data_IF_085226208989
#
_entry.id   IF_085226208989
#
_cell.length_a   1.000
_cell.length_b   1.000
_cell.length_c   1.000
_cell.angle_alpha   90.00
_cell.angle_beta   90.00
_cell.angle_gamma   90.00
#
_symmetry.space_group_name_H-M   'P 1'
#
loop_
_entity.id
_entity.type
_entity.pdbx_description
1 polymer ?
#
# COMPACT_ATOMS: atom_id res chain seq x y z
N UNK A 1 -27.98 63.85 6.68
CA UNK A 1 -29.18 63.16 7.15
C UNK A 1 -29.09 62.26 5.83
N UNK A 2 -28.67 61.41 5.60
CA UNK A 2 -28.78 59.79 4.82
C UNK A 2 -29.87 59.45 4.93
N UNK A 3 -30.69 59.17 3.78
CA UNK A 3 -31.99 58.07 3.78
C UNK A 3 -31.31 57.39 2.70
N UNK A 4 -31.12 55.38 2.90
CA UNK A 4 -30.72 54.54 2.17
C UNK A 4 -32.15 54.08 1.37
N UNK A 5 -31.78 53.82 -0.09
CA UNK A 5 -32.75 53.24 -0.46
C UNK A 5 -32.29 51.53 -0.75
N UNK A 6 -33.04 50.87 -0.56
CA UNK A 6 -32.35 49.41 -0.34
C UNK A 6 -32.50 48.82 -1.46
N UNK A 7 -31.31 48.01 -2.17
CA UNK A 7 -31.85 47.69 -3.38
C UNK A 7 -31.26 45.73 -2.86
N UNK A 8 -32.57 45.55 -2.99
CA UNK A 8 -32.83 43.73 -2.97
C UNK A 8 -32.03 43.60 -4.04
N UNK A 9 -30.64 42.88 -4.07
CA UNK A 9 -30.31 41.99 -4.99
C UNK A 9 -30.68 40.59 -4.51
N UNK A 10 -31.99 40.29 -5.00
CA UNK A 10 -31.82 39.11 -5.45
C UNK A 10 -31.03 37.82 -5.43
N UNK A 11 -30.02 37.35 -4.92
CA UNK A 11 -29.14 36.25 -5.26
C UNK A 11 -29.83 34.73 -5.78
N UNK A 12 -29.63 34.82 -7.36
CA UNK A 12 -30.30 34.11 -8.10
C UNK A 12 -29.46 32.46 -7.50
N UNK A 13 -30.01 31.83 -6.82
CA UNK A 13 -29.62 30.48 -6.55
C UNK A 13 -28.80 29.50 -7.39
N UNK A 14 -27.94 29.82 -8.33
CA UNK A 14 -27.19 29.20 -9.05
C UNK A 14 -27.17 27.62 -9.00
N UNK A 15 -27.64 26.91 -9.77
CA UNK A 15 -27.20 25.58 -10.18
C UNK A 15 -27.13 24.59 -9.63
N UNK A 16 -27.85 23.42 -9.39
CA UNK A 16 -27.53 22.36 -8.29
C UNK A 16 -26.32 21.21 -8.44
N UNK A 17 -24.99 22.22 -7.43
CA UNK A 17 -23.91 21.11 -7.72
C UNK A 17 -23.78 19.99 -7.36
N UNK A 18 -23.78 19.14 -8.85
CA UNK A 18 -23.58 18.12 -9.08
C UNK A 18 -22.29 17.75 -7.98
N UNK A 19 -22.97 16.85 -7.31
CA UNK A 19 -21.36 16.56 -6.49
C UNK A 19 -20.64 15.07 -6.83
N UNK A 20 -19.29 15.64 -7.43
CA UNK A 20 -18.60 15.12 -7.90
C UNK A 20 -18.09 13.76 -7.01
N UNK A 21 -18.63 12.55 -7.57
CA UNK A 21 -18.23 11.19 -6.42
C UNK A 21 -17.14 10.74 -7.30
N UNK A 22 -16.31 11.10 -8.22
CA UNK A 22 -14.95 10.68 -8.28
C UNK A 22 -13.63 11.06 -7.38
N UNK A 23 -14.45 11.88 -6.02
CA UNK A 23 -13.37 12.48 -4.73
C UNK A 23 -13.51 11.47 -3.87
N UNK A 24 -14.30 11.01 -3.82
CA UNK A 24 -14.57 10.09 -2.46
C UNK A 24 -14.43 8.45 -2.85
N UNK A 25 -13.12 7.81 -1.84
CA UNK A 25 -12.86 6.61 -1.84
C UNK A 25 -13.98 5.37 -1.34
N UNK A 26 -14.39 6.03 0.13
CA UNK A 26 -15.56 5.27 0.42
C UNK A 26 -16.11 5.66 1.40
N UNK A 27 -17.61 4.48 1.88
CA UNK A 27 -18.30 5.42 2.42
C UNK A 27 -18.41 4.80 3.37
N UNK A 28 -19.10 5.13 4.65
CA UNK A 28 -19.12 4.65 6.06
C UNK A 28 -20.45 5.02 6.59
N UNK A 29 -21.05 4.24 6.73
CA UNK A 29 -22.53 4.16 7.10
C UNK A 29 -23.78 3.03 8.01
N UNK A 30 -25.06 3.16 8.26
CA UNK A 30 -25.42 1.95 9.27
C UNK A 30 -24.95 1.88 9.78
N UNK A 31 -24.53 3.09 10.85
CA UNK A 31 -23.67 2.83 12.34
C UNK A 31 -25.22 2.20 13.39
N UNK A 32 -25.03 1.59 14.32
CA UNK A 32 -26.05 0.77 15.04
C UNK A 32 -25.20 1.47 16.30
N UNK A 33 -26.18 0.96 17.09
CA UNK A 33 -25.73 1.87 18.36
C UNK A 33 -25.23 3.34 18.92
N UNK A 34 -24.55 3.85 17.71
CA UNK A 34 -23.74 5.29 17.61
C UNK A 34 -24.59 6.46 17.36
N UNK A 35 -25.29 6.74 18.05
CA UNK A 35 -26.76 8.02 17.21
C UNK A 35 -26.07 9.09 17.14
N UNK A 36 -24.83 9.61 17.55
CA UNK A 36 -24.01 10.96 16.94
C UNK A 36 -23.20 10.55 16.99
N UNK A 37 -22.72 9.56 15.35
CA UNK A 37 -21.41 9.66 15.20
C UNK A 37 -20.85 10.88 14.68
N UNK A 38 -21.82 11.65 13.97
CA UNK A 38 -20.98 13.21 13.42
C UNK A 38 -20.47 13.78 14.12
N UNK A 39 -20.72 14.25 15.73
CA UNK A 39 -20.51 14.79 16.76
C UNK A 39 -19.20 14.15 17.77
N UNK A 40 -19.00 12.54 17.59
CA UNK A 40 -17.58 12.06 18.06
C UNK A 40 -16.06 13.19 17.19
N UNK A 41 -15.75 13.16 18.69
CA UNK A 41 -14.39 13.81 18.11
C UNK A 41 -14.32 14.80 16.60
N UNK A 42 -13.14 14.48 15.21
CA UNK A 42 -13.25 15.25 14.52
C UNK A 42 -13.94 14.47 13.81
N UNK A 43 -15.36 13.87 13.78
CA UNK A 43 -15.93 13.03 12.71
C UNK A 43 -16.36 14.34 11.56
N UNK A 44 -16.96 15.26 12.42
CA UNK A 44 -17.29 16.70 11.36
C UNK A 44 -16.70 16.80 9.94
N UNK A 45 -15.35 16.65 10.20
CA UNK A 45 -14.80 16.68 8.62
C UNK A 45 -15.09 15.79 7.80
N UNK A 46 -15.67 14.90 7.87
CA UNK A 46 -15.87 13.27 7.17
C UNK A 46 -17.22 13.11 6.94
N UNK A 47 -18.32 14.34 7.18
CA UNK A 47 -19.58 14.22 6.67
C UNK A 47 -19.62 14.31 5.58
N UNK A 48 -20.42 13.24 5.01
CA UNK A 48 -21.04 13.10 3.51
C UNK A 48 -22.33 13.24 3.27
N UNK A 49 -22.92 14.53 3.02
CA UNK A 49 -24.33 14.02 2.52
C UNK A 49 -24.50 14.14 1.00
N UNK A 50 -25.34 12.93 0.69
CA UNK A 50 -25.81 11.94 -0.12
C UNK A 50 -26.13 13.01 -1.28
N UNK A 51 -26.33 12.86 -2.78
CA UNK A 51 -26.50 13.94 -3.34
C UNK A 51 -28.22 13.28 -3.66
N UNK A 52 -28.91 14.55 -3.59
CA UNK A 52 -30.69 14.31 -3.66
C UNK A 52 -31.16 13.23 -4.97
N UNK A 53 -30.28 12.71 -6.08
CA UNK A 53 -30.91 12.42 -7.78
C UNK A 53 -30.07 11.52 -7.80
N UNK A 54 -28.96 11.83 -7.07
CA UNK A 54 -27.90 10.36 -7.72
C UNK A 54 -28.30 8.93 -6.57
N UNK A 55 -28.64 7.33 -7.31
CA UNK A 55 -28.33 6.51 -6.62
C UNK A 55 -27.01 5.48 -6.38
N UNK A 56 -26.37 5.78 -7.22
CA UNK A 56 -24.86 5.45 -7.75
C UNK A 56 -23.95 5.37 -6.19
N UNK A 57 -24.50 6.27 -5.09
CA UNK A 57 -23.32 6.45 -4.07
C UNK A 57 -24.04 4.89 -2.72
N UNK A 58 -25.10 4.69 -3.17
CA UNK A 58 -25.52 3.78 -2.22
C UNK A 58 -25.22 2.26 -3.18
N UNK A 59 -25.70 1.99 -4.50
CA UNK A 59 -25.77 0.89 -5.25
C UNK A 59 -25.02 -0.09 -4.80
N UNK A 60 -23.89 -0.45 -4.03
CA UNK A 60 -23.09 -1.21 -3.62
C UNK A 60 -23.78 -1.92 -2.24
N UNK A 61 -24.94 -1.45 -1.61
CA UNK A 61 -25.70 -1.63 -0.45
C UNK A 61 -27.39 -2.65 -0.76
N UNK A 62 -27.46 -3.24 0.06
CA UNK A 62 -28.49 -4.50 -0.59
C UNK A 62 -29.15 -4.32 1.08
N UNK A 63 -30.02 -2.87 0.83
CA UNK A 63 -30.78 -2.76 2.10
C UNK A 63 -31.33 -1.41 2.47
N UNK A 64 -31.83 -0.71 3.21
CA UNK A 64 -32.22 0.55 3.80
C UNK A 64 -30.66 1.17 4.54
N UNK A 65 -30.44 2.34 3.82
CA UNK A 65 -29.23 2.93 3.89
C UNK A 65 -29.77 4.10 4.87
N UNK A 66 -29.19 4.53 6.12
CA UNK A 66 -29.83 5.21 7.30
C UNK A 66 -28.42 6.38 7.33
N UNK A 67 -28.64 7.50 7.73
CA UNK A 67 -27.81 8.53 7.91
C UNK A 67 -27.57 8.13 9.52
N UNK A 68 -26.40 9.07 10.16
CA UNK A 68 -25.26 10.12 9.47
C UNK A 68 -24.22 9.41 8.62
N UNK A 69 -23.92 9.73 7.67
CA UNK A 69 -22.39 9.12 6.43
C UNK A 69 -21.36 9.78 6.84
N UNK A 70 -20.39 8.94 6.67
CA UNK A 70 -19.14 9.81 7.01
C UNK A 70 -18.20 9.03 5.14
N UNK A 71 -17.18 10.04 5.16
CA UNK A 71 -16.77 9.36 3.57
C UNK A 71 -14.77 9.92 3.76
N UNK A 72 -14.60 9.33 3.41
CA UNK A 72 -13.05 9.37 2.90
C UNK A 72 -12.66 10.06 1.62
N UNK A 73 -12.30 11.37 1.48
CA UNK A 73 -12.08 11.80 0.44
C UNK A 73 -10.58 12.03 0.00
N UNK A 74 -10.24 11.48 -1.55
CA UNK A 74 -9.03 11.88 -1.84
C UNK A 74 -8.44 13.46 -1.32
N UNK A 75 -6.89 13.44 -1.05
CA UNK A 75 -5.89 14.85 -0.81
C UNK A 75 -6.77 15.23 0.42
N UNK A 76 -7.76 14.87 1.02
CA UNK A 76 -8.40 15.57 2.09
C UNK A 76 -7.88 14.78 3.33
N UNK A 77 -8.65 13.43 3.31
CA UNK A 77 -8.70 12.30 4.19
C UNK A 77 -7.67 11.06 4.14
N UNK A 78 -7.49 10.87 2.74
CA UNK A 78 -6.59 10.07 2.47
C UNK A 78 -5.10 10.60 2.10
N UNK A 79 -4.43 11.39 2.94
CA UNK A 79 -3.47 12.07 2.41
C UNK A 79 -1.69 10.73 3.58
N UNK A 80 -2.19 10.30 4.14
CA UNK A 80 -1.26 9.22 4.70
C UNK A 80 -1.46 8.10 3.92
N UNK A 81 -0.59 7.49 3.52
CA UNK A 81 -0.26 6.31 2.40
C UNK A 81 -0.63 4.93 3.54
N UNK A 82 -0.30 5.38 4.63
CA UNK A 82 -0.71 4.19 5.36
C UNK A 82 -2.21 4.13 6.06
N UNK A 83 -2.43 5.39 4.92
CA UNK A 83 -4.48 5.41 5.14
C UNK A 83 -4.84 5.78 6.54
N UNK A 84 -6.14 5.49 6.64
CA UNK A 84 -6.92 6.22 7.67
C UNK A 84 -6.78 5.21 9.05
N UNK A 85 -6.64 5.29 10.04
CA UNK A 85 -6.66 4.41 11.01
C UNK A 85 -7.55 4.62 12.10
N UNK A 86 -8.42 3.61 12.73
CA UNK A 86 -9.50 3.93 13.61
C UNK A 86 -9.08 3.46 14.91
N UNK A 87 -9.14 3.66 15.68
CA UNK A 87 -8.59 3.23 17.29
C UNK A 87 -8.66 4.14 18.43
N UNK A 88 -8.53 3.80 19.66
CA UNK A 88 -8.94 4.61 20.82
C UNK A 88 -7.30 5.53 21.24
N UNK A 89 -6.74 5.76 20.65
CA UNK A 89 -5.43 6.72 20.94
C UNK A 89 -4.60 6.65 19.54
N UNK A 90 -3.80 8.22 19.88
CA UNK A 90 -3.00 8.37 19.04
C UNK A 90 -1.80 7.73 18.49
N UNK A 91 -1.53 6.80 19.71
CA UNK A 91 -0.40 5.11 19.23
C UNK A 91 -1.10 4.22 18.04
N UNK A 92 0.04 4.23 17.42
CA UNK A 92 -0.19 2.70 16.26
C UNK A 92 -0.35 1.66 16.56
N UNK A 93 0.21 1.14 17.83
CA UNK A 93 -0.08 0.35 18.48
C UNK A 93 -1.18 0.25 19.16
N UNK A 94 -2.57 0.84 19.24
CA UNK A 94 -3.41 0.80 19.93
C UNK A 94 -4.69 0.88 18.88
N UNK A 95 -4.07 1.24 17.19
CA UNK A 95 -5.10 0.81 16.33
C UNK A 95 -5.66 0.14 16.41
N UNK A 96 -7.19 0.01 16.06
CA UNK A 96 -7.97 -1.55 15.96
C UNK A 96 -7.89 -2.05 14.50
N UNK A 97 -8.20 -1.11 13.41
CA UNK A 97 -8.41 -0.73 11.71
C UNK A 97 -7.65 0.03 11.59
N UNK A 98 -7.07 -0.12 10.16
CA UNK A 98 -6.40 0.39 9.32
C UNK A 98 -7.40 0.46 7.93
N UNK A 99 -7.66 2.06 7.05
CA UNK A 99 -8.31 1.81 5.68
C UNK A 99 -7.04 2.35 4.65
N UNK A 100 -7.16 1.69 3.92
CA UNK A 100 -5.91 2.11 2.65
C UNK A 100 -6.28 2.04 1.16
N UNK A 101 -5.51 2.00 0.49
CA UNK A 101 -5.91 1.33 -0.67
C UNK A 101 -5.42 0.30 -0.87
N UNK A 102 -5.77 -0.45 -1.86
CA UNK A 102 -4.67 -1.44 -2.02
C UNK A 102 -4.15 -0.73 -3.46
N UNK A 103 -2.68 -1.18 -3.55
CA UNK A 103 -2.11 -1.16 -5.00
C UNK A 103 -2.85 -1.56 -5.72
N UNK A 104 -2.76 -3.12 -5.85
CA UNK A 104 -3.15 -4.20 -7.47
C UNK A 104 -4.39 -4.06 -7.74
N UNK A 105 -5.22 -3.58 -6.74
CA UNK A 105 -7.04 -4.00 -7.21
C UNK A 105 -7.05 -2.62 -7.25
N UNK A 106 -6.88 -1.40 -6.67
CA UNK A 106 -6.77 -0.25 -6.82
C UNK A 106 -8.17 0.48 -5.66
N UNK A 107 -8.46 -0.42 -4.74
CA UNK A 107 -9.25 -0.41 -3.78
C UNK A 107 -9.32 -0.26 -2.55
N UNK A 108 -10.34 0.33 -1.91
CA UNK A 108 -10.27 -0.07 -0.37
C UNK A 108 -9.93 -0.92 0.16
N UNK A 109 -8.83 -1.17 1.12
CA UNK A 109 -8.81 -1.96 2.04
C UNK A 109 -8.98 -2.09 3.47
N UNK A 110 -9.41 -2.76 3.85
CA UNK A 110 -9.81 -2.78 5.41
C UNK A 110 -8.53 -3.80 6.10
N UNK A 111 -7.78 -3.29 7.15
CA UNK A 111 -6.60 -4.29 7.71
C UNK A 111 -6.74 -4.09 9.34
N UNK A 112 -7.46 -4.90 9.37
CA UNK A 112 -7.45 -5.57 11.39
C UNK A 112 -5.32 -5.32 12.30
N UNK A 113 -5.71 -4.52 12.85
CA UNK A 113 -4.58 -4.35 14.13
C UNK A 113 -4.30 -5.26 15.06
N UNK A 114 -5.39 -5.13 15.87
CA UNK A 114 -5.62 -5.39 17.43
C UNK A 114 -5.83 -7.38 17.65
N UNK A 115 -4.69 -7.72 18.60
CA UNK A 115 -4.69 -9.27 18.94
C UNK A 115 -5.76 -9.75 19.99
N UNK A 116 -5.89 -8.40 20.86
CA UNK A 116 -6.72 -9.12 22.07
C UNK A 116 -8.19 -8.53 21.75
N UNK A 117 -8.52 -7.83 21.15
CA UNK A 117 -10.05 -8.00 20.57
C UNK A 117 -10.40 -8.14 19.30
N UNK A 118 -10.10 -9.16 18.60
CA UNK A 118 -10.16 -9.18 17.47
C UNK A 118 -11.73 -8.75 16.90
N UNK A 119 -12.09 -7.50 16.05
CA UNK A 119 -13.28 -7.08 15.50
C UNK A 119 -13.87 -8.07 14.62
N UNK A 120 -15.05 -8.17 14.68
CA UNK A 120 -15.70 -9.17 13.66
C UNK A 120 -15.92 -8.23 12.17
N UNK A 121 -15.16 -9.02 11.37
CA UNK A 121 -14.97 -7.97 10.26
C UNK A 121 -15.97 -9.26 9.30
N UNK A 122 -17.39 -8.78 8.79
CA UNK A 122 -18.35 -9.38 8.14
C UNK A 122 -18.59 -8.83 6.70
N UNK A 123 -17.83 -9.88 5.35
CA UNK A 123 -18.01 -9.37 4.30
C UNK A 123 -19.27 -10.04 3.43
N UNK A 124 -19.76 -9.19 2.90
CA UNK A 124 -21.13 -9.49 2.36
C UNK A 124 -20.68 -9.48 0.97
N UNK A 125 -21.34 -10.66 0.64
CA UNK A 125 -20.72 -11.22 -1.15
C UNK A 125 -21.76 -12.23 -1.63
N UNK A 126 -22.06 -11.80 -2.81
CA UNK A 126 -23.52 -12.51 -3.63
C UNK A 126 -23.17 -14.18 -3.66
N UNK A 127 -22.13 -14.77 -3.08
CA UNK A 127 -21.59 -15.89 -2.18
C UNK A 127 -22.01 -16.50 -1.42
N UNK A 128 -22.52 -15.48 -0.79
CA UNK A 128 -22.72 -15.43 1.25
C UNK A 128 -22.06 -14.90 1.72
N UNK A 129 -22.38 -14.71 3.32
CA UNK A 129 -21.98 -13.24 4.10
C UNK A 129 -20.60 -14.46 4.67
N UNK A 130 -19.28 -13.86 4.53
CA UNK A 130 -18.28 -14.88 5.07
C UNK A 130 -17.35 -14.01 6.21
N UNK A 131 -17.50 -14.17 7.31
CA UNK A 131 -16.44 -13.50 8.59
C UNK A 131 -14.85 -14.06 8.23
N UNK A 132 -14.24 -12.91 8.25
CA UNK A 132 -12.96 -13.01 7.85
C UNK A 132 -12.16 -13.57 9.01
N UNK A 133 -11.21 -14.33 8.80
CA UNK A 133 -10.26 -15.30 9.95
C UNK A 133 -9.84 -14.19 10.78
N UNK A 134 -9.22 -14.79 12.04
CA UNK A 134 -8.47 -13.66 13.00
C UNK A 134 -7.38 -13.09 12.52
N UNK A 135 -6.91 -12.24 12.17
CA UNK A 135 -5.64 -11.38 12.45
C UNK A 135 -4.19 -12.32 11.52
N UNK A 136 -2.99 -11.42 11.48
CA UNK A 136 -3.33 -10.35 10.63
C UNK A 136 -4.17 -10.61 9.17
N UNK A 137 -5.76 -10.31 8.73
CA UNK A 137 -5.94 -10.52 7.30
C UNK A 137 -6.30 -8.97 7.17
N UNK A 138 -5.68 -9.27 5.62
CA UNK A 138 -6.11 -7.86 4.79
C UNK A 138 -7.58 -8.28 4.15
N UNK A 139 -8.62 -7.30 4.24
CA UNK A 139 -10.50 -7.56 4.21
C UNK A 139 -10.14 -6.79 2.50
N UNK A 140 -9.94 -6.92 1.41
CA UNK A 140 -10.05 -6.07 0.50
C UNK A 140 -11.67 -6.44 -0.18
N UNK A 141 -12.09 -4.88 -0.30
CA UNK A 141 -13.31 -4.79 -1.11
C UNK A 141 -13.04 -5.10 -2.30
N UNK A 142 -13.47 -6.08 -3.17
CA UNK A 142 -13.57 -6.89 -4.19
C UNK A 142 -15.15 -6.27 -5.10
N UNK A 143 -14.93 -6.31 -6.32
CA UNK A 143 -15.90 -5.99 -7.11
C UNK A 143 -17.22 -7.13 -7.05
N UNK A 144 -17.45 -8.18 -6.71
CA UNK A 144 -18.09 -8.96 -5.69
C UNK A 144 -17.97 -9.15 -4.62
N UNK A 145 -17.65 -8.06 -3.59
CA UNK A 145 -17.78 -7.72 -2.48
C UNK A 145 -18.03 -6.59 -1.82
N UNK A 146 -19.32 -6.32 -1.44
CA UNK A 146 -19.84 -4.72 -0.98
C UNK A 146 -21.05 -4.79 -0.53
N UNK A 147 -21.30 -4.67 0.72
CA UNK A 147 -20.87 -3.79 1.51
C UNK A 147 -19.67 -4.56 2.39
N UNK A 148 -19.40 -4.06 3.61
CA UNK A 148 -18.47 -4.70 4.01
C UNK A 148 -18.65 -4.03 5.72
N UNK A 149 -19.18 -4.54 6.80
CA UNK A 149 -19.75 -4.90 8.13
C UNK A 149 -18.62 -4.82 9.00
N UNK A 150 -18.30 -3.66 9.90
CA UNK A 150 -17.75 -3.95 10.90
C UNK A 150 -18.03 -3.94 11.67
N UNK A 151 -17.73 -5.22 13.07
CA UNK A 151 -18.44 -5.03 14.11
C UNK A 151 -17.62 -4.89 15.48
N UNK A 152 -17.67 -4.23 16.59
CA UNK A 152 -17.19 -3.83 18.09
C UNK A 152 -18.00 -4.50 18.75
N UNK A 153 -18.84 -5.12 18.57
CA UNK A 153 -19.40 -5.99 19.94
C UNK A 153 -21.13 -5.32 20.16
N UNK A 154 -20.56 -4.45 21.06
CA UNK A 154 -21.79 -3.29 21.34
C UNK A 154 -22.51 -2.16 20.05
N UNK A 155 -21.45 -1.96 19.31
CA UNK A 155 -21.44 -1.15 17.60
C UNK A 155 -21.08 -1.60 16.50
N UNK A 156 -21.49 -1.20 15.19
CA UNK A 156 -21.48 -2.19 14.09
C UNK A 156 -21.47 -0.92 13.07
N UNK A 157 -20.96 -0.94 12.20
CA UNK A 157 -20.61 0.51 11.05
C UNK A 157 -20.55 -0.38 9.84
N UNK A 158 -21.57 -0.03 8.58
CA UNK A 158 -20.74 -0.37 7.38
C UNK A 158 -20.13 0.49 6.51
N UNK A 159 -19.59 -0.45 5.81
CA UNK A 159 -18.21 0.18 4.97
C UNK A 159 -18.87 0.18 3.04
N UNK A 160 -18.80 1.06 2.26
CA UNK A 160 -18.79 0.47 1.17
C UNK A 160 -18.48 1.52 -0.14
N UNK A 161 -17.38 0.84 -1.14
CA UNK A 161 -16.94 1.84 -2.15
C UNK A 161 -18.27 2.41 -2.80
N UNK A 162 -18.13 3.62 -3.74
CA UNK A 162 -19.26 3.89 -4.52
C UNK A 162 -18.97 3.80 -6.00
N UNK A 163 -20.13 3.71 -6.58
CA UNK A 163 -20.04 3.22 -8.03
C UNK A 163 -19.84 3.89 -8.68
N UNK A 164 -18.87 4.09 -10.18
CA UNK A 164 -19.06 5.39 -11.15
C UNK A 164 -19.79 4.93 -11.96
N UNK A 165 -20.86 5.41 -12.67
CA UNK A 165 -21.62 4.96 -13.83
C UNK A 165 -20.71 5.80 -14.76
N UNK A 166 -20.69 6.58 -15.07
CA UNK A 166 -20.02 7.78 -15.54
C UNK A 166 -18.71 7.55 -16.00
N UNK A 167 -17.82 7.30 -17.36
CA UNK A 167 -16.78 7.24 -18.09
C UNK A 167 -15.81 8.04 -17.50
N UNK A 168 -16.56 9.59 -17.28
CA UNK A 168 -15.58 10.32 -17.16
C UNK A 168 -15.70 10.48 -15.61
N UNK A 169 -16.69 10.25 -14.98
CA UNK A 169 -16.20 10.19 -13.17
C UNK A 169 -15.45 8.76 -12.90
N UNK A 170 -15.06 8.25 -13.57
CA UNK A 170 -13.91 6.68 -13.79
C UNK A 170 -12.91 7.30 -14.05
N UNK A 171 -12.75 7.73 -15.15
CA UNK A 171 -11.47 8.76 -15.61
C UNK A 171 -11.14 9.64 -14.51
N UNK A 172 -11.64 10.55 -13.63
CA UNK A 172 -11.54 11.68 -12.63
C UNK A 172 -10.71 10.36 -11.63
N UNK A 173 -11.47 9.53 -11.09
CA UNK A 173 -11.17 8.73 -10.10
C UNK A 173 -9.80 8.38 -10.10
N UNK A 174 -9.81 7.34 -11.39
CA UNK A 174 -8.14 7.04 -11.94
C UNK A 174 -7.29 8.23 -11.71
N UNK A 175 -7.41 9.37 -12.11
CA UNK A 175 -6.40 10.61 -12.02
C UNK A 175 -6.29 10.79 -10.64
N UNK A 176 -7.32 10.62 -9.93
CA UNK A 176 -6.81 11.16 -8.14
C UNK A 176 -6.15 10.12 -7.86
N UNK A 177 -6.31 9.03 -7.94
CA UNK A 177 -5.56 7.72 -7.43
C UNK A 177 -4.59 7.58 -7.68
N UNK A 178 -3.98 7.74 -8.95
CA UNK A 178 -2.38 8.02 -9.62
C UNK A 178 -1.88 8.70 -9.28
N UNK A 179 -2.47 10.16 -8.99
CA UNK A 179 -2.16 11.04 -8.15
C UNK A 179 -1.68 10.93 -6.55
N UNK A 180 -2.36 10.33 -5.60
CA UNK A 180 -2.38 9.91 -4.68
C UNK A 180 -1.00 9.04 -4.33
N UNK A 181 -1.11 7.82 -5.74
CA UNK A 181 0.18 6.49 -5.16
C UNK A 181 1.60 7.76 -5.21
N UNK A 182 1.20 8.74 -6.81
CA UNK A 182 2.60 9.62 -6.76
C UNK A 182 3.15 10.29 -5.35
N UNK A 183 1.80 11.23 -5.35
CA UNK A 183 2.24 11.55 -3.86
C UNK A 183 2.76 10.88 -2.61
N UNK A 184 2.79 9.46 -2.11
CA UNK A 184 2.99 8.39 -1.41
C UNK A 184 4.08 8.36 -1.77
N UNK A 185 4.38 7.99 -2.74
CA UNK A 185 5.92 7.35 -3.45
C UNK A 185 6.93 8.68 -3.14
N UNK A 186 6.19 10.08 -3.39
CA UNK A 186 7.37 10.92 -3.43
C UNK A 186 7.50 11.33 -1.18
N UNK A 187 6.32 11.05 -0.86
CA UNK A 187 6.69 11.69 0.51
C UNK A 187 7.10 10.24 1.32
N UNK A 188 7.34 8.94 0.66
CA UNK A 188 8.34 7.69 1.63
C UNK A 188 9.45 8.32 1.91
N UNK A 189 10.06 8.13 3.72
CA UNK A 189 10.83 8.27 4.22
C UNK A 189 12.27 7.69 3.17
N UNK A 190 13.32 8.05 2.78
CA UNK A 190 14.15 8.38 2.20
C UNK A 190 15.21 8.37 3.45
N UNK A 191 15.89 7.07 3.42
CA UNK A 191 17.15 7.36 4.48
C UNK A 191 17.73 8.54 4.20
N UNK A 192 18.26 9.35 4.83
CA UNK A 192 18.86 10.46 4.63
C UNK A 192 20.54 10.01 4.35
N UNK A 193 20.26 10.35 2.66
CA UNK A 193 21.50 10.37 1.76
C UNK A 193 22.33 11.26 2.48
N UNK A 194 23.27 10.60 2.70
CA UNK A 194 24.53 10.94 2.86
C UNK A 194 23.95 13.02 2.21
N UNK A 195 24.54 14.33 2.72
CA UNK A 195 24.37 15.43 1.84
C UNK A 195 25.27 15.29 0.56
N UNK A 196 25.47 16.00 -0.37
CA UNK A 196 25.51 15.35 -1.78
C UNK A 196 26.95 15.80 -2.13
N UNK A 197 27.72 14.93 -1.09
CA UNK A 197 29.31 14.86 -1.50
C UNK A 197 29.87 14.45 -2.56
N UNK A 198 29.13 13.29 -2.75
CA UNK A 198 29.66 12.51 -4.06
C UNK A 198 28.74 12.36 -5.08
N UNK A 199 27.88 13.44 -5.51
CA UNK A 199 26.92 13.67 -6.97
C UNK A 199 25.50 13.13 -6.54
N UNK A 200 24.91 13.20 -7.43
CA UNK A 200 22.93 13.22 -7.71
C UNK A 200 23.13 11.66 -7.96
N UNK A 201 21.89 10.82 -6.90
CA UNK A 201 21.97 9.37 -7.01
C UNK A 201 21.13 9.19 -9.11
N UNK A 202 22.31 7.54 -9.57
CA UNK A 202 22.12 6.94 -10.89
C UNK A 202 21.97 6.12 -11.12
N UNK A 203 21.37 5.61 -12.29
CA UNK A 203 21.58 4.20 -12.51
C UNK A 203 22.44 3.05 -12.15
N UNK A 204 23.89 3.84 -11.99
CA UNK A 204 24.95 3.40 -11.42
C UNK A 204 25.38 3.70 -10.31
N UNK A 205 24.73 4.29 -9.90
CA UNK A 205 24.76 5.14 -8.23
C UNK A 205 23.65 4.70 -7.31
N UNK A 206 23.81 4.05 -6.02
CA UNK A 206 22.70 4.92 -4.66
C UNK A 206 23.72 5.04 -3.45
N UNK A 207 22.79 5.57 -3.13
CA UNK A 207 22.94 5.62 -1.53
C UNK A 207 22.12 4.42 -0.04
N UNK A 208 23.08 4.41 0.67
CA UNK A 208 22.18 3.14 1.75
C UNK A 208 22.79 3.91 3.08
N UNK A 209 22.52 3.30 3.65
CA UNK A 209 22.71 3.35 5.63
C UNK A 209 24.04 3.58 5.90
N UNK A 210 24.58 3.92 6.88
CA UNK A 210 25.90 4.25 7.36
C UNK A 210 26.76 5.06 6.22
N UNK A 211 26.24 5.77 5.11
CA UNK A 211 26.94 6.46 4.85
C UNK A 211 27.65 5.28 3.23
N UNK A 212 27.08 4.26 3.21
CA UNK A 212 27.41 3.38 2.11
C UNK A 212 27.35 3.77 1.02
N UNK A 213 28.34 3.73 -0.30
CA UNK A 213 27.70 3.94 -1.49
C UNK A 213 28.15 2.91 -2.21
N UNK A 214 26.99 2.20 -3.11
CA UNK A 214 26.66 1.15 -4.18
C UNK A 214 27.28 1.91 -5.06
N UNK A 215 28.33 0.91 -6.12
CA UNK A 215 28.30 1.12 -7.32
C UNK A 215 28.16 0.27 -8.53
N UNK A 216 27.55 0.22 -9.66
CA UNK A 216 27.27 -0.52 -10.30
C UNK A 216 28.24 -0.96 -11.27
N UNK A 217 28.96 -2.30 -11.65
CA UNK A 217 30.12 -2.80 -12.31
C UNK A 217 29.71 -4.04 -13.34
N UNK A 218 28.26 -4.32 -13.41
CA UNK A 218 28.12 -5.12 -14.31
C UNK A 218 26.20 -5.63 -14.76
N UNK A 219 25.74 -6.00 -15.40
CA UNK A 219 24.52 -6.65 -15.11
C UNK A 219 24.71 -8.29 -15.41
N UNK A 220 24.28 -9.17 -13.99
CA UNK A 220 24.05 -10.56 -13.44
C UNK A 220 24.18 -11.45 -14.70
N UNK A 221 22.30 -10.96 -14.21
CA UNK A 221 21.40 -11.90 -14.83
C UNK A 221 19.91 -10.88 -14.74
N UNK A 222 19.11 -11.56 -15.83
CA UNK A 222 17.33 -11.48 -15.62
C UNK A 222 16.41 -12.65 -15.13
N UNK A 223 16.08 -12.10 -14.25
CA UNK A 223 15.07 -13.29 -13.45
C UNK A 223 13.32 -12.76 -14.31
N UNK A 224 12.63 -13.27 -13.72
CA UNK A 224 11.06 -12.85 -14.10
C UNK A 224 10.06 -11.50 -13.30
N UNK A 225 11.13 -11.05 -12.61
CA UNK A 225 10.75 -10.27 -11.51
C UNK A 225 11.77 -8.73 -11.58
N UNK A 226 12.83 -8.84 -12.38
CA UNK A 226 13.70 -8.06 -12.47
C UNK A 226 15.00 -8.22 -12.91
N UNK A 227 15.77 -7.07 -12.88
CA UNK A 227 17.25 -7.19 -13.18
C UNK A 227 18.15 -7.56 -12.02
N UNK A 228 19.44 -8.36 -12.02
CA UNK A 228 20.49 -8.74 -11.06
C UNK A 228 21.19 -8.01 -11.35
N UNK A 229 22.40 -6.74 -10.80
CA UNK A 229 23.36 -6.06 -10.96
C UNK A 229 24.28 -6.39 -10.17
N UNK A 230 25.48 -6.53 -10.45
CA UNK A 230 27.01 -6.89 -9.17
C UNK A 230 27.38 -5.14 -9.15
N UNK A 231 27.32 -4.99 -7.81
CA UNK A 231 27.31 -3.63 -7.13
C UNK A 231 28.58 -3.93 -6.27
N UNK A 232 29.62 -2.77 -5.87
CA UNK A 232 30.43 -2.68 -5.15
C UNK A 232 30.26 -1.52 -4.58
N UNK A 233 30.43 -1.78 -2.98
CA UNK A 233 30.20 -0.63 -1.96
C UNK A 233 31.77 0.62 -1.84
N UNK A 234 31.60 1.60 -1.89
CA UNK A 234 33.09 2.18 -2.59
C UNK A 234 33.71 2.35 -0.87
N UNK A 235 33.82 1.86 -0.11
CA UNK A 235 34.29 2.17 1.16
C UNK A 235 35.32 1.09 1.70
N UNK A 236 34.48 -0.21 1.21
CA UNK A 236 34.59 -1.26 2.09
C UNK A 236 35.34 -2.36 0.90
N UNK A 237 34.80 -2.26 -0.33
CA UNK A 237 34.87 -2.70 -1.43
C UNK A 237 34.56 -4.02 -1.42
N UNK A 238 33.24 -4.14 -0.85
CA UNK A 238 32.49 -5.60 -0.27
C UNK A 238 31.70 -5.96 -1.96
N UNK A 239 31.34 -6.84 -2.49
CA UNK A 239 30.66 -7.02 -3.43
C UNK A 239 29.32 -7.51 -2.45
N UNK A 240 28.28 -7.02 -3.54
CA UNK A 240 26.85 -7.25 -3.12
C UNK A 240 25.98 -7.45 -4.70
N UNK A 241 25.02 -8.36 -4.28
CA UNK A 241 24.27 -7.80 -5.84
C UNK A 241 22.78 -6.95 -5.31
N UNK A 242 22.53 -6.60 -6.63
CA UNK A 242 21.67 -5.66 -6.57
C UNK A 242 20.17 -5.78 -7.18
N UNK A 243 19.28 -6.35 -6.62
CA UNK A 243 18.21 -7.03 -7.51
C UNK A 243 17.08 -5.53 -7.86
N UNK A 244 17.25 -5.22 -9.31
CA UNK A 244 16.05 -4.11 -9.69
C UNK A 244 15.30 -4.50 -10.05
N UNK A 245 13.68 -4.05 -9.75
CA UNK A 245 12.98 -4.56 -10.35
C UNK A 245 12.77 -4.13 -12.10
N UNK A 246 11.72 -4.53 -12.99
CA UNK A 246 11.63 -4.21 -14.67
C UNK A 246 11.10 -3.02 -13.71
N UNK A 247 11.43 -1.73 -14.81
CA UNK A 247 11.36 -0.17 -15.02
C UNK A 247 10.94 0.70 -16.22
N UNK A 248 10.17 1.08 -16.16
CA UNK A 248 9.50 2.17 -17.76
C UNK A 248 9.89 3.83 -16.94
N UNK A 249 10.29 4.72 -17.46
CA UNK A 249 10.30 6.16 -17.59
C UNK A 249 8.68 6.17 -17.56
N UNK A 250 8.08 5.58 -18.20
CA UNK A 250 6.10 5.99 -18.66
C UNK A 250 5.93 5.20 -17.59
N UNK A 251 6.26 4.38 -17.05
CA UNK A 251 5.27 3.83 -15.31
C UNK A 251 4.02 4.78 -14.77
N UNK A 252 3.24 4.11 -14.67
CA UNK A 252 1.90 5.25 -13.36
C UNK A 252 2.52 5.28 -12.28
N UNK A 253 2.17 5.86 -11.33
CA UNK A 253 2.52 6.16 -9.65
C UNK A 253 2.08 4.92 -9.34
N UNK A 254 1.04 4.20 -9.35
CA UNK A 254 0.28 3.05 -9.31
C UNK A 254 1.31 1.57 -9.51
N UNK A 255 2.07 1.62 -10.36
CA UNK A 255 3.31 0.79 -10.88
C UNK A 255 4.53 1.04 -9.97
N UNK A 256 4.62 1.83 -9.88
CA UNK A 256 6.03 2.63 -8.95
C UNK A 256 5.76 1.98 -7.78
N UNK A 257 4.42 2.59 -7.18
CA UNK A 257 4.40 1.73 -5.62
C UNK A 257 3.81 0.21 -5.55
N UNK A 258 3.34 -0.45 -6.58
CA UNK A 258 2.98 -2.02 -6.91
C UNK A 258 4.72 -2.49 -6.49
N UNK A 259 5.40 -2.05 -7.59
CA UNK A 259 6.79 -2.75 -7.51
C UNK A 259 7.65 -2.52 -6.75
N UNK A 260 7.93 -1.38 -5.59
CA UNK A 260 8.46 -0.90 -4.70
C UNK A 260 7.64 -2.38 -3.38
N UNK A 261 6.20 -2.03 -3.15
CA UNK A 261 5.80 -2.98 -2.18
C UNK A 261 6.25 -4.42 -2.29
N UNK A 262 6.10 -4.33 -3.75
CA UNK A 262 6.69 -6.22 -4.30
C UNK A 262 8.06 -6.36 -3.70
N UNK A 263 9.16 -5.73 -4.25
CA UNK A 263 10.48 -5.64 -3.41
C UNK A 263 11.09 -5.79 -1.70
N UNK A 264 9.88 -4.95 -1.37
CA UNK A 264 9.37 -4.51 -0.06
C UNK A 264 9.33 -6.07 0.36
N UNK A 265 8.32 -6.59 0.08
CA UNK A 265 7.82 -7.84 1.05
C UNK A 265 8.15 -9.29 0.34
N UNK A 266 9.53 -8.91 -0.39
CA UNK A 266 10.52 -9.70 -0.38
C UNK A 266 11.62 -9.48 -0.05
N UNK A 267 12.41 -8.56 0.86
CA UNK A 267 13.34 -8.20 1.51
C UNK A 267 12.40 -8.18 2.75
N UNK A 268 11.38 -7.99 3.00
CA UNK A 268 11.02 -8.55 4.71
C UNK A 268 11.16 -9.98 4.88
N UNK A 269 10.70 -10.69 3.88
CA UNK A 269 10.54 -12.22 4.33
C UNK A 269 12.18 -12.80 4.17
N UNK A 270 13.11 -11.94 3.14
CA UNK A 270 14.31 -12.58 3.53
C UNK A 270 15.18 -11.99 5.04
N UNK A 271 14.95 -10.95 5.52
CA UNK A 271 14.86 -10.41 7.01
C UNK A 271 14.79 -11.71 7.84
N UNK A 272 13.83 -12.16 7.58
CA UNK A 272 13.12 -12.88 8.80
C UNK A 272 13.65 -14.38 8.43
N UNK A 273 14.42 -14.99 7.39
CA UNK A 273 14.92 -15.75 7.27
C UNK A 273 16.30 -16.09 7.24
N UNK A 274 17.59 -15.19 7.86
CA UNK A 274 18.11 -14.80 7.60
C UNK A 274 19.11 -15.98 8.98
N UNK A 275 19.96 -16.85 7.70
CA UNK A 275 20.52 -17.97 8.33
C UNK A 275 21.32 -18.72 7.13
N UNK A 276 22.39 -19.34 7.84
CA UNK A 276 23.41 -20.28 6.66
C UNK A 276 22.56 -20.19 5.77
N UNK A 277 23.19 -20.64 4.23
CA UNK A 277 23.42 -21.32 3.07
C UNK A 277 21.40 -20.72 2.30
N UNK A 278 20.73 -19.60 3.22
CA UNK A 278 20.03 -18.57 2.39
C UNK A 278 20.81 -17.49 2.32
N UNK A 279 20.36 -16.97 1.10
CA UNK A 279 20.69 -15.72 0.24
C UNK A 279 20.27 -14.50 1.77
N UNK A 280 21.31 -13.67 2.31
CA UNK A 280 21.41 -12.44 3.18
C UNK A 280 20.75 -11.09 2.57
N UNK A 281 19.46 -10.69 2.35
CA UNK A 281 19.17 -9.39 2.22
C UNK A 281 20.02 -8.30 3.38
N UNK A 282 20.24 -7.31 2.75
CA UNK A 282 21.42 -6.65 3.38
C UNK A 282 20.86 -5.19 3.42
N UNK A 283 19.87 -4.37 2.15
CA UNK A 283 19.58 -3.23 2.57
C UNK A 283 18.47 -3.13 1.66
N UNK A 284 17.41 -2.29 1.78
CA UNK A 284 16.42 -1.74 0.65
C UNK A 284 16.54 -0.29 0.05
N UNK A 285 16.71 0.01 -0.86
CA UNK A 285 17.66 1.36 -1.43
C UNK A 285 16.23 2.39 -2.18
N UNK A 286 15.92 2.97 -1.32
CA UNK A 286 14.95 3.67 -2.43
C UNK A 286 15.86 5.27 -2.91
N UNK A 287 15.60 5.48 -4.17
CA UNK A 287 16.55 6.86 -4.88
C UNK A 287 15.55 7.61 -4.16
N UNK A 288 16.27 9.03 -3.61
CA UNK A 288 16.15 10.15 -3.08
C UNK A 288 16.18 10.95 -3.81
N UNK A 289 16.96 11.56 -4.87
CA UNK A 289 17.09 12.39 -5.86
C UNK A 289 15.83 12.58 -7.25
N UNK A 290 15.84 11.10 -7.41
CA UNK A 290 15.06 10.42 -8.62
C UNK A 290 14.31 9.47 -8.49
N UNK A 291 12.83 9.93 -7.99
CA UNK A 291 11.48 9.14 -7.74
C UNK A 291 11.13 8.01 -9.37
N UNK A 292 11.71 9.09 -9.75
CA UNK A 292 11.68 7.80 -11.06
C UNK A 292 12.28 6.48 -11.12
N UNK A 293 13.95 6.70 -10.56
CA UNK A 293 14.32 5.22 -10.63
C UNK A 293 14.25 4.18 -10.00
N UNK A 294 14.02 2.75 -10.19
CA UNK A 294 13.77 2.01 -9.96
C UNK A 294 14.67 1.76 -8.18
N UNK A 295 14.03 1.00 -7.29
CA UNK A 295 14.48 0.62 -5.77
C UNK A 295 15.75 -0.57 -6.45
N UNK A 296 16.54 -0.27 -5.28
CA UNK A 296 17.61 -1.84 -5.65
C UNK A 296 17.27 -2.17 -3.86
N UNK A 297 17.18 -3.65 -4.01
CA UNK A 297 17.24 -4.82 -2.98
C UNK A 297 18.98 -5.00 -3.00
N UNK A 298 19.52 -4.79 -1.85
CA UNK A 298 21.42 -4.81 -1.72
C UNK A 298 21.16 -6.18 -1.04
N UNK A 299 21.74 -7.47 -1.26
CA UNK A 299 21.69 -8.90 -1.12
C UNK A 299 23.27 -9.39 -1.27
N UNK A 300 23.71 -10.47 -0.62
CA UNK A 300 24.48 -11.19 -0.84
C UNK A 300 24.97 -11.56 -1.89
N UNK A 301 26.34 -11.60 -2.74
CA UNK A 301 26.70 -11.97 -3.73
C UNK A 301 26.86 -12.97 -4.17
N UNK A 302 26.23 -13.86 -4.67
CA UNK A 302 26.82 -15.31 -5.06
C UNK A 302 27.00 -15.45 -6.70
N UNK A 303 28.46 -15.61 -6.48
CA UNK A 303 29.25 -15.67 -7.89
C UNK A 303 28.46 -16.97 -8.96
N UNK A 304 27.84 -18.24 -8.41
CA UNK A 304 27.84 -19.06 -9.05
C UNK A 304 26.55 -18.93 -9.00
N UNK A 305 25.38 -19.47 -9.84
CA UNK A 305 23.95 -20.38 -10.04
C UNK A 305 24.38 -22.07 -9.48
N UNK A 306 23.54 -22.56 -9.37
CA UNK A 306 23.50 -24.12 -8.39
C UNK A 306 23.73 -24.75 -9.94
N UNK A 307 23.13 -24.14 -11.58
CA UNK A 307 22.64 -24.33 -12.60
C UNK A 307 24.38 -24.56 -13.33
N UNK A 308 24.54 -23.24 -12.82
CA UNK A 308 26.52 -22.82 -13.60
C UNK A 308 27.75 -24.20 -12.75
N UNK A 309 27.16 -24.42 -11.42
CA UNK A 309 27.97 -25.14 -10.72
C UNK A 309 27.81 -26.59 -11.47
N UNK A 310 26.47 -27.01 -11.72
CA UNK A 310 26.06 -28.52 -11.80
C UNK A 310 27.05 -28.67 -12.93
N UNK A 311 27.19 -28.44 -14.20
CA UNK A 311 28.27 -28.44 -14.95
C UNK A 311 29.27 -29.16 -14.59
N UNK A 312 30.00 -29.03 -13.26
CA UNK A 312 31.34 -29.43 -13.02
C UNK A 312 30.85 -30.26 -11.76
N UNK A 313 29.79 -30.39 -11.44
CA UNK A 313 29.71 -31.47 -9.67
C UNK A 313 29.70 -32.81 -10.48
N UNK A 314 30.93 -33.67 -9.92
CA UNK A 314 30.97 -35.13 -10.13
C UNK A 314 31.32 -35.96 -8.36
N UNK A 315 30.65 -36.54 -8.12
CA UNK A 315 31.22 -37.44 -6.95
C UNK A 315 31.04 -36.95 -5.63
N UNK A 316 31.97 -36.56 -4.81
CA UNK A 316 31.69 -35.77 -3.24
C UNK A 316 31.48 -34.70 -2.98
N UNK A 317 31.34 -33.93 -3.71
CA UNK A 317 30.58 -32.75 -3.75
C UNK A 317 28.96 -32.19 -3.25
N UNK A 318 28.33 -33.93 -4.30
CA UNK A 318 26.48 -33.34 -3.71
C UNK A 318 26.51 -33.84 -2.37
N UNK A 319 27.18 -34.93 -1.85
CA UNK A 319 27.36 -34.93 -0.07
C UNK A 319 27.29 -33.39 0.76
N UNK A 320 27.91 -32.54 0.12
CA UNK A 320 28.06 -31.12 0.51
C UNK A 320 26.89 -30.62 0.53
N UNK A 321 26.29 -30.26 -0.59
CA UNK A 321 25.44 -29.76 -0.74
C UNK A 321 24.23 -29.91 -0.73
N UNK A 322 23.88 -31.32 -1.02
CA UNK A 322 22.13 -31.60 -0.08
C UNK A 322 22.21 -31.20 0.71
N UNK A 323 22.60 -31.98 1.96
CA UNK A 323 22.32 -31.56 3.28
C UNK A 323 22.02 -29.73 3.88
N UNK A 324 23.00 -29.11 3.25
CA UNK A 324 22.74 -27.27 3.05
C UNK A 324 21.46 -27.07 2.80
N UNK A 325 21.13 -27.58 1.60
CA UNK A 325 19.59 -27.29 0.72
C UNK A 325 18.39 -27.61 1.69
N UNK A 326 18.22 -28.83 1.90
CA UNK A 326 17.78 -29.66 2.78
C UNK A 326 17.67 -28.86 4.20
N UNK A 327 18.82 -28.61 5.06
CA UNK A 327 18.96 -27.41 6.31
C UNK A 327 17.94 -26.20 5.97
N UNK A 328 18.21 -25.51 4.82
CA UNK A 328 17.31 -24.32 4.48
C UNK A 328 15.99 -24.50 4.31
N UNK A 329 15.81 -25.58 3.22
CA UNK A 329 14.72 -26.05 2.98
C UNK A 329 13.46 -25.74 4.82
N UNK A 330 14.27 -26.82 5.33
CA UNK A 330 12.98 -27.03 6.70
C UNK A 330 13.00 -26.01 7.25
N UNK A 331 13.84 -25.35 7.51
CA UNK A 331 13.78 -23.87 8.01
C UNK A 331 13.43 -23.09 6.97
N UNK A 332 12.94 -23.03 6.20
CA UNK A 332 11.36 -22.35 5.28
C UNK A 332 10.40 -22.76 5.63
N UNK A 333 10.33 -24.41 5.46
CA UNK A 333 8.89 -24.66 5.85
C UNK A 333 8.41 -24.92 7.34
N UNK A 334 9.38 -24.43 7.93
CA UNK A 334 9.44 -23.73 9.68
C UNK A 334 8.59 -22.90 9.85
N UNK A 335 9.29 -21.90 8.80
CA UNK A 335 8.49 -20.28 9.21
C UNK A 335 7.51 -20.41 8.39
N UNK A 336 6.82 -21.08 7.51
CA UNK A 336 5.35 -20.97 7.08
C UNK A 336 5.89 -20.24 5.40
N UNK A 337 6.96 -20.35 4.89
CA UNK A 337 7.48 -19.71 3.89
C UNK A 337 6.71 -21.06 2.60
N UNK A 338 5.59 -21.02 2.14
CA UNK A 338 5.19 -21.32 0.97
C UNK A 338 5.56 -21.48 -0.32
N UNK A 339 7.04 -22.13 -1.10
CA UNK A 339 7.34 -21.10 -2.38
C UNK A 339 6.63 -21.35 -3.34
#
# INVERSE_FOLDING_TARGET
>A
MATTKADAAQETISAAETTDLSRYVLILGNFTNLPDVAKLSENYRYIFTPPKESHNWKEAMTGEVRGPFLALEFEKDMYNPDGWMIGSSDDTDRCHLRIDLDVESTWPRLTQFTHRNPLAVIVHGKRGDRKAPPYPEKVRQDRDVCPITVNFGTSSFQAWRLILTSPDETRSYHQRLEKHFKNYFDTMPVFPSIQPLSGPETFAVRFGQNSAVYKREGELSKGTNGTVHRVVEATSRKIYAAKEPYYKASDSGTRLVERFKRLEAGYDKLIELKRPHIVEAVELLLVADNRQLPPWMIMEYIEDSLDSALTHFKGARSLVIVPQFIEAVEFMHAKNCRT
#
